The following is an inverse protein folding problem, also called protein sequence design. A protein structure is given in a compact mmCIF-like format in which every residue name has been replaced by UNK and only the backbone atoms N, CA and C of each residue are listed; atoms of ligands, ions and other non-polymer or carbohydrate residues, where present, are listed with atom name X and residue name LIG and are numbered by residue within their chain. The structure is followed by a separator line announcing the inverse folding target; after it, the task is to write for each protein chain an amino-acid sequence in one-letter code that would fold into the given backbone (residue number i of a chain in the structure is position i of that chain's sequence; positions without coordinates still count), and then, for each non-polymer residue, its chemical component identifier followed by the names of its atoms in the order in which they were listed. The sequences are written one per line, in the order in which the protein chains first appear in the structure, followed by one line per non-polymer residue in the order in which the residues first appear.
data_IF_027788711139
#
_entry.id   IF_027788711139
#
_cell.length_a   1.000
_cell.length_b   1.000
_cell.length_c   1.000
_cell.angle_alpha   90.00
_cell.angle_beta   90.00
_cell.angle_gamma   90.00
#
_symmetry.space_group_name_H-M   'P 1'
#
loop_
_entity.id
_entity.type
_entity.pdbx_description
1 polymer ?
2 water ?
#
# COMPACT_ATOMS: atom_id res chain seq x y z
N UNK A 10 -25.38 -5.81 7.75
CA UNK A 10 -23.93 -5.63 7.63
C UNK A 10 -23.16 -6.88 8.08
N UNK A 11 -22.45 -7.53 7.16
CA UNK A 11 -21.73 -8.77 7.46
C UNK A 11 -20.50 -8.54 8.34
N UNK A 12 -20.45 -9.21 9.49
CA UNK A 12 -19.32 -9.06 10.41
C UNK A 12 -18.56 -10.36 10.55
N UNK A 13 -17.24 -10.28 10.40
CA UNK A 13 -16.38 -11.45 10.46
C UNK A 13 -15.22 -11.21 11.42
N UNK A 14 -14.52 -12.30 11.75
CA UNK A 14 -13.38 -12.24 12.64
C UNK A 14 -12.16 -12.69 11.86
N UNK A 15 -11.15 -11.82 11.77
CA UNK A 15 -9.93 -12.13 11.04
C UNK A 15 -8.75 -12.12 11.99
N UNK A 16 -8.02 -13.22 12.01
CA UNK A 16 -6.83 -13.35 12.85
C UNK A 16 -5.58 -13.37 11.97
N UNK A 17 -4.60 -12.54 12.31
CA UNK A 17 -3.42 -12.36 11.46
C UNK A 17 -2.12 -12.60 12.23
N UNK A 18 -1.16 -13.26 11.56
CA UNK A 18 0.23 -13.31 12.04
C UNK A 18 1.01 -12.16 11.42
N UNK A 19 1.24 -11.12 12.23
CA UNK A 19 1.93 -9.91 11.79
C UNK A 19 3.30 -10.22 11.22
N UNK A 20 3.46 -9.85 9.96
CA UNK A 20 4.74 -9.95 9.29
C UNK A 20 5.55 -8.74 9.75
N UNK A 21 5.58 -7.67 8.95
CA UNK A 21 5.91 -6.37 9.52
C UNK A 21 4.66 -5.51 9.55
N UNK A 22 4.00 -5.49 10.69
CA UNK A 22 2.64 -4.95 10.77
C UNK A 22 1.64 -5.84 10.04
N UNK A 23 0.38 -5.41 10.03
CA UNK A 23 -0.69 -6.17 9.40
C UNK A 23 -0.75 -5.98 7.88
N UNK A 24 0.06 -5.06 7.36
CA UNK A 24 0.08 -4.73 5.92
C UNK A 24 -1.18 -4.02 5.51
N UNK A 25 -1.50 -2.97 6.27
CA UNK A 25 -2.77 -2.24 6.21
C UNK A 25 -2.53 -0.74 6.34
N UNK A 26 -3.22 0.02 5.52
CA UNK A 26 -3.14 1.46 5.58
C UNK A 26 -4.54 1.88 5.93
N UNK A 27 -4.69 2.54 7.08
CA UNK A 27 -6.03 2.86 7.62
C UNK A 27 -6.33 4.35 7.67
N UNK A 28 -7.59 4.67 7.96
CA UNK A 28 -8.02 6.06 8.06
C UNK A 28 -9.20 6.17 9.02
N UNK A 29 -9.26 7.27 9.75
CA UNK A 29 -10.43 7.57 10.56
C UNK A 29 -11.44 8.35 9.74
N UNK A 30 -12.66 7.83 9.63
CA UNK A 30 -13.73 8.47 8.87
C UNK A 30 -15.10 8.22 9.49
N UNK A 31 -16.09 9.00 9.04
CA UNK A 31 -17.47 8.75 9.39
C UNK A 31 -18.19 8.16 8.19
N UNK A 32 -18.83 7.02 8.41
CA UNK A 32 -19.71 6.44 7.40
C UNK A 32 -20.79 7.45 7.11
N UNK A 33 -21.23 7.51 5.86
CA UNK A 33 -22.24 8.49 5.47
C UNK A 33 -23.46 8.34 6.35
N UNK A 34 -23.86 7.10 6.62
CA UNK A 34 -24.96 6.83 7.54
C UNK A 34 -24.64 7.34 8.94
N UNK A 35 -23.47 6.95 9.43
CA UNK A 35 -23.09 7.11 10.83
C UNK A 35 -22.75 8.53 11.31
N UNK A 36 -22.90 8.71 12.62
CA UNK A 36 -22.44 9.89 13.35
C UNK A 36 -21.18 9.51 14.18
N UNK A 37 -21.06 8.21 14.44
CA UNK A 37 -19.90 7.63 15.13
C UNK A 37 -18.71 7.58 14.17
N UNK A 38 -17.57 8.11 14.62
CA UNK A 38 -16.31 8.03 13.88
C UNK A 38 -15.83 6.59 13.87
N UNK A 39 -15.19 6.17 12.78
CA UNK A 39 -14.74 4.78 12.63
C UNK A 39 -13.35 4.60 12.04
N UNK A 40 -12.76 3.43 12.26
CA UNK A 40 -11.52 3.05 11.60
C UNK A 40 -11.82 2.17 10.38
N UNK A 41 -11.33 2.61 9.21
CA UNK A 41 -11.58 1.93 7.96
C UNK A 41 -10.26 1.57 7.29
N UNK A 42 -10.30 0.49 6.50
CA UNK A 42 -9.17 0.10 5.65
C UNK A 42 -9.17 0.99 4.44
N UNK A 43 -8.18 1.87 4.35
CA UNK A 43 -8.05 2.72 3.18
C UNK A 43 -7.50 1.91 2.00
N UNK A 44 -6.52 1.02 2.27
CA UNK A 44 -5.91 0.20 1.24
C UNK A 44 -5.09 -0.90 1.93
N UNK A 45 -4.87 -2.00 1.20
CA UNK A 45 -4.08 -3.17 1.64
C UNK A 45 -2.75 -3.22 0.87
N UNK A 46 -1.68 -3.52 1.61
CA UNK A 46 -0.34 -3.63 1.04
C UNK A 46 -0.19 -5.01 0.40
N UNK A 47 0.13 -5.03 -0.90
CA UNK A 47 0.31 -6.28 -1.60
C UNK A 47 1.44 -7.04 -0.90
N UNK A 48 1.23 -8.32 -0.63
CA UNK A 48 2.26 -9.16 -0.03
C UNK A 48 2.37 -9.02 1.47
N UNK A 49 1.50 -8.22 2.08
CA UNK A 49 1.49 -8.09 3.53
C UNK A 49 0.61 -9.15 4.14
N UNK A 50 0.57 -9.22 5.47
CA UNK A 50 -0.22 -10.22 6.20
C UNK A 50 -1.73 -10.25 5.82
N UNK A 51 -2.38 -9.09 5.82
CA UNK A 51 -3.79 -9.03 5.45
C UNK A 51 -4.02 -9.44 4.00
N UNK A 52 -3.11 -9.06 3.11
CA UNK A 52 -3.20 -9.44 1.70
C UNK A 52 -3.17 -10.97 1.52
N UNK A 53 -2.21 -11.61 2.17
CA UNK A 53 -2.02 -13.06 2.07
C UNK A 53 -3.23 -13.80 2.66
N UNK A 54 -3.71 -13.30 3.80
CA UNK A 54 -4.92 -13.78 4.42
C UNK A 54 -6.11 -13.66 3.46
N UNK A 55 -6.11 -12.62 2.64
CA UNK A 55 -7.05 -12.54 1.52
C UNK A 55 -8.47 -12.08 1.82
N UNK A 56 -8.83 -11.98 3.09
CA UNK A 56 -10.17 -11.50 3.49
C UNK A 56 -10.34 -9.97 3.44
N UNK A 57 -9.51 -9.23 4.17
CA UNK A 57 -9.61 -7.76 4.28
C UNK A 57 -9.48 -6.98 2.96
N UNK A 58 -10.22 -5.88 2.84
CA UNK A 58 -10.23 -5.06 1.63
C UNK A 58 -10.57 -3.60 1.90
N UNK A 59 -10.07 -2.70 1.03
CA UNK A 59 -10.37 -1.27 1.11
C UNK A 59 -11.85 -1.05 1.32
N UNK A 60 -12.20 -0.21 2.29
CA UNK A 60 -13.59 0.09 2.63
C UNK A 60 -14.12 -0.61 3.89
N UNK A 61 -13.48 -1.71 4.27
CA UNK A 61 -13.93 -2.47 5.42
C UNK A 61 -13.71 -1.65 6.67
N UNK A 62 -14.68 -1.71 7.57
CA UNK A 62 -14.53 -1.06 8.85
C UNK A 62 -13.91 -1.99 9.84
N UNK A 63 -12.95 -1.49 10.61
CA UNK A 63 -12.37 -2.23 11.72
C UNK A 63 -13.10 -1.92 13.05
N UNK A 64 -13.96 -2.85 13.45
CA UNK A 64 -14.82 -2.64 14.61
C UNK A 64 -14.07 -2.73 15.93
N UNK A 65 -13.35 -3.84 16.12
CA UNK A 65 -12.56 -4.04 17.33
C UNK A 65 -11.19 -4.59 17.02
N UNK A 66 -10.23 -4.28 17.89
CA UNK A 66 -8.90 -4.86 17.85
C UNK A 66 -8.65 -5.60 19.19
N UNK A 67 -8.34 -6.90 19.09
CA UNK A 67 -8.10 -7.77 20.25
C UNK A 67 -9.27 -7.80 21.27
N UNK A 68 -10.48 -7.57 20.79
CA UNK A 68 -11.66 -7.55 21.64
C UNK A 68 -12.02 -6.18 22.17
N UNK A 69 -11.15 -5.19 21.94
CA UNK A 69 -11.40 -3.81 22.36
C UNK A 69 -11.87 -2.93 21.19
N UNK A 70 -13.04 -2.31 21.34
CA UNK A 70 -13.71 -1.57 20.27
C UNK A 70 -12.88 -0.38 19.79
N UNK A 71 -12.96 -0.12 18.48
CA UNK A 71 -12.28 1.01 17.84
C UNK A 71 -13.28 2.07 17.40
N UNK A 72 -14.56 1.75 17.56
CA UNK A 72 -15.67 2.62 17.18
C UNK A 72 -15.79 3.86 18.09
N UNK A 73 -15.90 5.04 17.47
CA UNK A 73 -16.16 6.29 18.17
C UNK A 73 -15.01 6.91 18.96
N UNK A 74 -13.80 6.38 18.77
CA UNK A 74 -12.63 6.84 19.51
C UNK A 74 -11.82 7.92 18.79
N UNK A 75 -11.19 8.77 19.60
CA UNK A 75 -10.17 9.73 19.17
C UNK A 75 -9.07 9.02 18.38
N UNK A 76 -8.40 9.75 17.48
CA UNK A 76 -7.31 9.17 16.69
C UNK A 76 -6.11 8.79 17.58
N UNK A 77 -5.91 9.52 18.67
CA UNK A 77 -4.93 9.17 19.70
C UNK A 77 -5.23 7.82 20.36
N UNK A 78 -6.47 7.65 20.86
CA UNK A 78 -6.90 6.43 21.53
C UNK A 78 -6.77 5.18 20.65
N UNK A 79 -7.12 5.32 19.37
CA UNK A 79 -7.04 4.23 18.41
C UNK A 79 -5.59 3.86 18.04
N UNK A 80 -4.75 4.88 17.83
CA UNK A 80 -3.33 4.66 17.52
C UNK A 80 -2.62 3.94 18.66
N UNK A 81 -2.93 4.34 19.89
CA UNK A 81 -2.42 3.67 21.09
C UNK A 81 -2.79 2.19 21.04
N UNK A 82 -4.03 1.89 20.67
CA UNK A 82 -4.55 0.53 20.64
C UNK A 82 -3.94 -0.35 19.57
N UNK A 83 -3.47 0.28 18.51
CA UNK A 83 -2.85 -0.44 17.39
C UNK A 83 -1.39 -0.76 17.69
N UNK A 84 -0.70 0.15 18.36
CA UNK A 84 0.71 -0.05 18.76
C UNK A 84 0.89 -1.10 19.86
N UNK A 85 -0.19 -1.39 20.58
CA UNK A 85 -0.17 -2.35 21.68
C UNK A 85 -0.41 -3.81 21.25
N UNK A 86 -0.67 -4.03 19.96
CA UNK A 86 -1.04 -5.35 19.44
C UNK A 86 0.12 -6.33 19.47
N UNK A 87 -0.17 -7.61 19.67
CA UNK A 87 0.88 -8.65 19.76
C UNK A 87 1.42 -8.98 18.36
N UNK A 88 2.24 -10.03 18.26
CA UNK A 88 2.61 -10.59 16.96
C UNK A 88 1.38 -11.17 16.27
N UNK A 89 0.35 -11.40 17.09
CA UNK A 89 -0.92 -11.95 16.62
C UNK A 89 -2.03 -10.99 17.02
N UNK A 90 -2.87 -10.66 16.04
CA UNK A 90 -3.98 -9.73 16.25
C UNK A 90 -5.30 -10.30 15.69
N UNK A 91 -6.36 -10.17 16.48
CA UNK A 91 -7.68 -10.57 16.05
C UNK A 91 -8.56 -9.34 15.88
N UNK A 92 -9.04 -9.16 14.65
CA UNK A 92 -9.89 -8.04 14.31
C UNK A 92 -11.33 -8.52 14.09
N UNK A 93 -12.29 -7.74 14.57
CA UNK A 93 -13.67 -7.83 14.12
C UNK A 93 -13.85 -6.79 13.06
N UNK A 94 -14.25 -7.23 11.87
CA UNK A 94 -14.37 -6.35 10.72
C UNK A 94 -15.78 -6.38 10.18
N UNK A 95 -16.34 -5.18 9.97
CA UNK A 95 -17.60 -5.03 9.25
C UNK A 95 -17.27 -4.93 7.76
N UNK A 96 -17.52 -6.01 7.02
CA UNK A 96 -17.37 -6.02 5.57
C UNK A 96 -18.20 -4.94 4.86
N UNK A 97 -17.54 -4.18 3.97
CA UNK A 97 -18.21 -3.12 3.19
C UNK A 97 -19.35 -3.72 2.39
N UNK A 98 -20.55 -3.19 2.61
CA UNK A 98 -21.75 -3.70 1.96
C UNK A 98 -21.81 -3.34 0.49
N UNK A 99 -22.45 -4.22 -0.28
CA UNK A 99 -22.78 -3.94 -1.67
C UNK A 99 -23.80 -2.82 -1.72
N UNK A 100 -24.91 -3.03 -1.00
CA UNK A 100 -25.92 -2.02 -0.79
C UNK A 100 -25.50 -1.24 0.44
N UNK A 101 -25.14 0.02 0.22
CA UNK A 101 -24.59 0.85 1.28
C UNK A 101 -24.97 2.31 1.17
N UNK A 102 -24.98 2.97 2.32
CA UNK A 102 -25.29 4.38 2.38
C UNK A 102 -24.06 5.20 1.96
N UNK A 103 -24.30 6.26 1.21
CA UNK A 103 -23.21 7.07 0.65
C UNK A 103 -23.66 8.53 0.54
N UNK A 104 -22.72 9.42 0.27
CA UNK A 104 -23.00 10.83 0.36
C UNK A 104 -22.65 11.62 -0.91
N UNK A 105 -23.68 12.04 -1.62
CA UNK A 105 -23.52 12.62 -2.95
C UNK A 105 -23.78 14.09 -3.00
N UNK A 106 -23.01 14.78 -3.83
CA UNK A 106 -23.01 16.21 -3.81
C UNK A 106 -22.85 16.81 -5.22
N UNK B 10 20.81 -8.78 -14.70
CA UNK B 10 19.62 -8.08 -14.18
C UNK B 10 18.50 -7.99 -15.21
N UNK B 11 17.36 -8.62 -14.91
CA UNK B 11 16.23 -8.67 -15.86
C UNK B 11 15.52 -7.34 -15.96
N UNK B 12 15.44 -6.80 -17.19
CA UNK B 12 14.78 -5.52 -17.43
C UNK B 12 13.56 -5.68 -18.32
N UNK B 13 12.44 -5.16 -17.85
CA UNK B 13 11.18 -5.25 -18.56
C UNK B 13 10.53 -3.89 -18.74
N UNK B 14 9.55 -3.84 -19.63
CA UNK B 14 8.83 -2.61 -19.92
C UNK B 14 7.38 -2.84 -19.51
N UNK B 15 6.91 -2.00 -18.58
CA UNK B 15 5.53 -2.09 -18.10
C UNK B 15 4.78 -0.81 -18.45
N UNK B 16 3.64 -0.98 -19.11
CA UNK B 16 2.78 0.13 -19.48
C UNK B 16 1.48 0.04 -18.67
N UNK B 17 1.12 1.16 -18.02
CA UNK B 17 -0.03 1.20 -17.12
C UNK B 17 -1.06 2.27 -17.50
N UNK B 18 -2.34 1.92 -17.37
CA UNK B 18 -3.45 2.88 -17.40
C UNK B 18 -3.74 3.38 -15.98
N UNK B 19 -3.23 4.58 -15.68
CA UNK B 19 -3.34 5.19 -14.37
C UNK B 19 -4.77 5.29 -13.95
N UNK B 20 -5.08 4.59 -12.86
CA UNK B 20 -6.37 4.67 -12.20
C UNK B 20 -6.38 5.99 -11.43
N UNK B 21 -6.16 5.95 -10.12
CA UNK B 21 -5.70 7.16 -9.46
C UNK B 21 -4.22 7.00 -9.10
N UNK B 22 -3.36 7.56 -9.95
CA UNK B 22 -1.93 7.26 -9.95
C UNK B 22 -1.65 5.81 -10.32
N UNK B 23 -0.39 5.41 -10.27
CA UNK B 23 0.01 4.07 -10.68
C UNK B 23 -0.25 3.00 -9.62
N UNK B 24 -0.60 3.44 -8.40
CA UNK B 24 -0.83 2.54 -7.27
C UNK B 24 0.48 1.99 -6.76
N UNK B 25 1.43 2.90 -6.53
CA UNK B 25 2.81 2.59 -6.19
C UNK B 25 3.31 3.51 -5.07
N UNK B 26 4.04 2.93 -4.12
CA UNK B 26 4.67 3.72 -3.09
C UNK B 26 6.16 3.55 -3.32
N UNK B 27 6.86 4.63 -3.65
CA UNK B 27 8.28 4.55 -4.03
C UNK B 27 9.22 5.16 -3.00
N UNK B 28 10.52 4.93 -3.21
CA UNK B 28 11.56 5.47 -2.32
C UNK B 28 12.85 5.65 -3.11
N UNK B 29 13.58 6.73 -2.80
CA UNK B 29 14.94 6.92 -3.33
C UNK B 29 15.95 6.21 -2.44
N UNK B 30 16.75 5.33 -3.03
CA UNK B 30 17.76 4.57 -2.28
C UNK B 30 18.96 4.25 -3.16
N UNK B 31 20.05 3.83 -2.53
CA UNK B 31 21.22 3.31 -3.23
C UNK B 31 21.26 1.81 -3.06
N UNK B 32 21.32 1.09 -4.19
CA UNK B 32 21.53 -0.35 -4.15
C UNK B 32 22.86 -0.59 -3.47
N UNK B 33 22.96 -1.67 -2.71
CA UNK B 33 24.19 -1.93 -1.96
C UNK B 33 25.37 -1.93 -2.93
N UNK B 34 25.19 -2.55 -4.10
CA UNK B 34 26.22 -2.53 -5.13
C UNK B 34 26.56 -1.12 -5.57
N UNK B 35 25.50 -0.37 -5.89
CA UNK B 35 25.60 0.91 -6.59
C UNK B 35 26.09 2.12 -5.78
N UNK B 36 26.64 3.08 -6.52
CA UNK B 36 26.97 4.41 -6.01
C UNK B 36 25.93 5.40 -6.55
N UNK B 37 25.28 5.02 -7.64
CA UNK B 37 24.18 5.78 -8.24
C UNK B 37 22.90 5.62 -7.41
N UNK B 38 22.31 6.75 -7.02
CA UNK B 38 20.99 6.76 -6.34
C UNK B 38 19.90 6.27 -7.32
N UNK B 39 18.87 5.59 -6.81
CA UNK B 39 17.83 5.05 -7.68
C UNK B 39 16.41 5.12 -7.13
N UNK B 40 15.43 5.05 -8.02
CA UNK B 40 14.03 4.96 -7.60
C UNK B 40 13.58 3.51 -7.55
N UNK B 41 13.08 3.10 -6.38
CA UNK B 41 12.67 1.73 -6.12
C UNK B 41 11.23 1.67 -5.60
N UNK B 42 10.56 0.55 -5.91
CA UNK B 42 9.22 0.28 -5.43
C UNK B 42 9.30 -0.15 -3.97
N UNK B 43 8.79 0.67 -3.08
CA UNK B 43 8.78 0.29 -1.67
C UNK B 43 7.65 -0.74 -1.46
N UNK B 44 6.51 -0.50 -2.09
CA UNK B 44 5.37 -1.41 -1.98
C UNK B 44 4.32 -1.01 -3.02
N UNK B 45 3.49 -2.01 -3.36
CA UNK B 45 2.35 -1.91 -4.30
C UNK B 45 0.97 -1.84 -3.56
N UNK B 46 0.12 -0.92 -4.00
CA UNK B 46 -1.20 -0.71 -3.42
C UNK B 46 -2.14 -1.79 -4.01
N UNK B 47 -2.77 -2.55 -3.13
CA UNK B 47 -3.65 -3.62 -3.57
C UNK B 47 -4.80 -2.98 -4.32
N UNK B 48 -5.14 -3.52 -5.49
CA UNK B 48 -6.22 -3.00 -6.32
C UNK B 48 -5.91 -1.76 -7.14
N UNK B 49 -4.64 -1.33 -7.14
CA UNK B 49 -4.22 -0.18 -7.95
C UNK B 49 -3.75 -0.66 -9.31
N UNK B 50 -3.45 0.28 -10.21
CA UNK B 50 -3.02 -0.04 -11.57
C UNK B 50 -1.87 -1.06 -11.63
N UNK B 51 -0.77 -0.78 -10.93
CA UNK B 51 0.35 -1.71 -10.93
C UNK B 51 0.01 -3.10 -10.36
N UNK B 52 -0.83 -3.14 -9.33
CA UNK B 52 -1.27 -4.42 -8.76
C UNK B 52 -2.03 -5.29 -9.77
N UNK B 53 -3.01 -4.68 -10.44
CA UNK B 53 -3.86 -5.37 -11.41
C UNK B 53 -3.02 -5.85 -12.59
N UNK B 54 -2.09 -4.99 -13.04
CA UNK B 54 -1.11 -5.35 -14.05
C UNK B 54 -0.27 -6.56 -13.60
N UNK B 55 -0.02 -6.66 -12.30
CA UNK B 55 0.54 -7.87 -11.72
C UNK B 55 2.02 -8.13 -11.89
N UNK B 56 2.70 -7.29 -12.67
CA UNK B 56 4.16 -7.42 -12.86
C UNK B 56 5.00 -6.80 -11.74
N UNK B 57 4.80 -5.51 -11.49
CA UNK B 57 5.59 -4.74 -10.49
C UNK B 57 5.51 -5.28 -9.05
N UNK B 58 6.63 -5.20 -8.34
CA UNK B 58 6.69 -5.68 -6.95
C UNK B 58 7.70 -4.91 -6.08
N UNK B 59 7.49 -4.89 -4.77
CA UNK B 59 8.45 -4.29 -3.83
C UNK B 59 9.87 -4.75 -4.13
N UNK B 60 10.79 -3.81 -4.26
CA UNK B 60 12.20 -4.11 -4.52
C UNK B 60 12.64 -3.74 -5.93
N UNK B 61 11.67 -3.66 -6.84
CA UNK B 61 11.95 -3.36 -8.23
C UNK B 61 12.47 -1.96 -8.39
N UNK B 62 13.51 -1.79 -9.21
CA UNK B 62 14.01 -0.48 -9.49
C UNK B 62 13.28 0.08 -10.67
N UNK B 63 12.95 1.35 -10.60
CA UNK B 63 12.37 2.05 -11.73
C UNK B 63 13.47 2.81 -12.49
N UNK B 64 13.85 2.28 -13.66
CA UNK B 64 14.97 2.84 -14.42
C UNK B 64 14.61 4.12 -15.16
N UNK B 65 13.58 4.05 -15.99
CA UNK B 65 13.09 5.22 -16.71
C UNK B 65 11.56 5.36 -16.63
N UNK B 66 11.11 6.62 -16.69
CA UNK B 66 9.71 6.94 -16.83
C UNK B 66 9.50 7.65 -18.17
N UNK B 67 8.63 7.09 -19.01
CA UNK B 67 8.29 7.62 -20.34
C UNK B 67 9.52 7.80 -21.26
N UNK B 68 10.53 6.97 -21.05
CA UNK B 68 11.76 7.04 -21.82
C UNK B 68 12.83 7.95 -21.23
N UNK B 69 12.50 8.69 -20.18
CA UNK B 69 13.47 9.56 -19.49
C UNK B 69 13.95 8.91 -18.19
N UNK B 70 15.28 8.75 -18.07
CA UNK B 70 15.93 8.02 -16.99
C UNK B 70 15.67 8.63 -15.62
N UNK B 71 15.50 7.77 -14.62
CA UNK B 71 15.29 8.19 -13.24
C UNK B 71 16.52 7.91 -12.38
N UNK B 72 17.51 7.28 -12.99
CA UNK B 72 18.76 6.89 -12.33
C UNK B 72 19.65 8.09 -12.03
N UNK B 73 20.16 8.14 -10.80
CA UNK B 73 21.11 9.16 -10.37
C UNK B 73 20.58 10.57 -10.16
N UNK B 74 19.26 10.74 -10.16
CA UNK B 74 18.67 12.07 -10.04
C UNK B 74 18.32 12.47 -8.61
N UNK B 75 18.36 13.79 -8.38
CA UNK B 75 17.85 14.44 -7.18
C UNK B 75 16.39 14.05 -6.97
N UNK B 76 15.94 14.03 -5.71
CA UNK B 76 14.53 13.70 -5.40
C UNK B 76 13.56 14.74 -5.98
N UNK B 77 14.03 15.98 -6.13
CA UNK B 77 13.27 17.06 -6.81
C UNK B 77 13.06 16.77 -8.30
N UNK B 78 14.14 16.44 -9.00
CA UNK B 78 14.11 16.11 -10.43
C UNK B 78 13.21 14.93 -10.76
N UNK B 79 13.26 13.89 -9.92
CA UNK B 79 12.45 12.69 -10.10
C UNK B 79 10.96 12.93 -9.83
N UNK B 80 10.67 13.68 -8.75
CA UNK B 80 9.29 14.02 -8.40
C UNK B 80 8.63 14.82 -9.51
N UNK B 81 9.39 15.76 -10.07
CA UNK B 81 8.96 16.54 -11.21
C UNK B 81 8.58 15.64 -12.37
N UNK B 82 9.39 14.61 -12.61
CA UNK B 82 9.18 13.70 -13.73
C UNK B 82 8.00 12.76 -13.55
N UNK B 83 7.62 12.51 -12.30
CA UNK B 83 6.49 11.64 -12.01
C UNK B 83 5.18 12.40 -12.14
N UNK B 84 5.15 13.66 -11.68
CA UNK B 84 3.96 14.51 -11.76
C UNK B 84 3.59 14.87 -13.21
N UNK B 85 4.56 14.78 -14.11
CA UNK B 85 4.37 15.12 -15.53
C UNK B 85 3.83 13.97 -16.40
N UNK B 86 3.59 12.80 -15.80
CA UNK B 86 3.18 11.60 -16.55
C UNK B 86 1.72 11.69 -17.02
N UNK B 87 1.42 11.08 -18.15
CA UNK B 87 0.07 11.15 -18.73
C UNK B 87 -0.88 10.23 -17.98
N UNK B 88 -2.09 10.03 -18.52
CA UNK B 88 -2.98 8.99 -18.03
C UNK B 88 -2.37 7.61 -18.31
N UNK B 89 -1.41 7.59 -19.23
CA UNK B 89 -0.68 6.39 -19.61
C UNK B 89 0.81 6.61 -19.38
N UNK B 90 1.44 5.67 -18.67
CA UNK B 90 2.87 5.74 -18.35
C UNK B 90 3.58 4.43 -18.70
N UNK B 91 4.73 4.56 -19.34
CA UNK B 91 5.56 3.42 -19.65
C UNK B 91 6.82 3.47 -18.80
N UNK B 92 7.01 2.43 -17.99
CA UNK B 92 8.19 2.31 -17.14
C UNK B 92 9.13 1.23 -17.68
N UNK B 93 10.44 1.52 -17.62
CA UNK B 93 11.45 0.48 -17.71
C UNK B 93 11.81 0.14 -16.27
N UNK B 94 11.67 -1.13 -15.92
CA UNK B 94 11.89 -1.58 -14.57
C UNK B 94 12.94 -2.68 -14.52
N UNK B 95 13.94 -2.50 -13.66
CA UNK B 95 14.88 -3.56 -13.36
C UNK B 95 14.28 -4.46 -12.28
N UNK B 96 13.86 -5.66 -12.67
CA UNK B 96 13.35 -6.66 -11.73
C UNK B 96 14.38 -7.03 -10.64
N UNK B 97 13.95 -7.02 -9.39
CA UNK B 97 14.82 -7.38 -8.27
C UNK B 97 15.36 -8.79 -8.47
N UNK B 98 16.68 -8.91 -8.51
CA UNK B 98 17.33 -10.20 -8.68
C UNK B 98 17.24 -11.12 -7.46
N UNK B 99 17.17 -12.42 -7.75
CA UNK B 99 17.18 -13.44 -6.72
C UNK B 99 18.57 -13.40 -6.14
N UNK B 100 19.56 -13.54 -7.00
CA UNK B 100 20.94 -13.41 -6.61
C UNK B 100 21.24 -11.93 -6.69
N UNK B 101 21.45 -11.31 -5.54
CA UNK B 101 21.65 -9.86 -5.46
C UNK B 101 22.62 -9.42 -4.39
N UNK B 102 23.18 -8.24 -4.59
CA UNK B 102 24.14 -7.67 -3.68
C UNK B 102 23.37 -6.95 -2.59
N UNK B 103 23.88 -7.06 -1.37
CA UNK B 103 23.18 -6.61 -0.19
C UNK B 103 24.22 -6.20 0.86
N UNK B 104 23.76 -5.54 1.92
CA UNK B 104 24.70 -4.91 2.84
C UNK B 104 24.45 -5.29 4.30
N UNK B 105 25.34 -6.11 4.83
CA UNK B 105 25.16 -6.74 6.15
C UNK B 105 26.06 -6.17 7.19
N UNK B 106 25.56 -6.13 8.42
CA UNK B 106 26.21 -5.37 9.48
C UNK B 106 26.01 -6.06 10.84
#
# INVERSE_FOLDING_TARGET
GPLGSDHKEPEIITVTLKKQNGMGLSIVAAKGAGQDKLGIYVKSVVKGGAADVDGRLAAGDQLLSVDGRSLVGLSQERAAELMTRTSSVVTLEVAKQGAIRREWYV
GPLGSDHKEPEIITVTLKKQNGMGLSIVAAKGAGQDKLGIYVKSVVKGGAADVDGRLAAGDQLLSVDGRSLVGLSQERAAELMTRTSSVVTLEVAKQGAIRREWYV
#
